data_IF_400676200455
#
_entry.id   IF_400676200455
#
_cell.length_a   1.000
_cell.length_b   1.000
_cell.length_c   1.000
_cell.angle_alpha   90.00
_cell.angle_beta   90.00
_cell.angle_gamma   90.00
#
_symmetry.space_group_name_H-M   'P 1'
#
loop_
_entity.id
_entity.type
_entity.pdbx_description
1 polymer ?
#
# COMPACT_ATOMS: atom_id res chain seq x y z
N UNK A 1 7.05 2.55 17.39
CA UNK A 1 6.06 1.61 17.82
C UNK A 1 6.64 0.50 16.50
N UNK A 2 6.19 -0.66 16.70
CA UNK A 2 7.14 -2.02 16.11
C UNK A 2 5.89 -2.75 14.95
N UNK A 3 6.64 -2.99 13.83
CA UNK A 3 5.61 -2.93 12.82
C UNK A 3 6.09 -4.66 12.29
N UNK A 4 5.46 -5.14 11.63
CA UNK A 4 6.15 -5.88 10.64
C UNK A 4 6.28 -5.90 9.27
N UNK A 5 7.45 -6.10 8.67
CA UNK A 5 8.11 -5.69 7.86
C UNK A 5 7.98 -7.00 6.64
N UNK A 6 6.61 -6.96 5.60
CA UNK A 6 6.67 -8.25 4.60
C UNK A 6 7.86 -8.10 3.26
N UNK A 7 8.04 -6.89 3.32
CA UNK A 7 9.30 -6.86 2.07
C UNK A 7 11.04 -7.79 3.17
N UNK A 8 10.87 -7.18 4.17
CA UNK A 8 12.32 -8.19 4.72
C UNK A 8 11.66 -9.41 5.48
N UNK A 9 11.03 -10.38 4.35
CA UNK A 9 11.12 -11.86 5.30
C UNK A 9 9.14 -11.47 6.73
N UNK A 10 8.87 -11.10 6.68
CA UNK A 10 8.02 -10.61 7.77
C UNK A 10 8.76 -10.35 9.31
N UNK A 11 10.04 -9.68 8.99
CA UNK A 11 10.96 -9.38 10.29
C UNK A 11 9.69 -8.13 10.44
N UNK A 12 10.43 -7.84 12.21
CA UNK A 12 9.99 -6.93 13.25
C UNK A 12 11.11 -6.10 13.05
N UNK A 13 10.39 -4.33 12.80
CA UNK A 13 11.20 -3.37 12.35
C UNK A 13 10.55 -1.86 13.63
N UNK A 14 11.82 -1.89 13.87
CA UNK A 14 11.27 -0.39 15.04
C UNK A 14 10.95 0.89 14.04
N UNK A 15 10.27 1.54 14.28
CA UNK A 15 10.09 2.53 13.43
C UNK A 15 9.46 3.67 14.73
N UNK A 16 10.62 4.93 14.77
CA UNK A 16 10.25 6.19 15.48
C UNK A 16 10.10 7.53 14.38
N UNK A 17 8.98 7.81 14.77
CA UNK A 17 8.08 8.49 14.62
C UNK A 17 7.81 10.05 15.41
N UNK A 18 7.65 10.80 14.39
CA UNK A 18 7.10 11.99 15.79
C UNK A 18 5.45 11.98 15.77
N UNK A 19 4.91 12.54 17.14
CA UNK A 19 3.45 12.14 17.42
C UNK A 19 2.40 12.31 16.14
N UNK A 20 2.49 13.69 15.85
CA UNK A 20 2.00 13.74 14.69
C UNK A 20 1.75 12.98 13.39
N UNK A 21 2.96 12.79 12.54
CA UNK A 21 3.22 11.98 11.38
C UNK A 21 2.20 10.42 11.94
N UNK A 22 2.55 10.02 13.08
CA UNK A 22 2.34 8.55 13.80
C UNK A 22 0.48 8.77 13.56
N UNK A 23 0.00 9.77 14.06
CA UNK A 23 -1.61 9.99 14.18
C UNK A 23 -2.13 10.18 12.50
N UNK A 24 -0.88 10.85 12.13
CA UNK A 24 -1.69 11.30 10.42
C UNK A 24 -1.73 9.67 9.78
N UNK A 25 -1.04 8.42 10.23
CA UNK A 25 -0.66 7.63 9.30
C UNK A 25 -1.89 6.61 9.77
N UNK A 26 -1.53 6.50 11.34
CA UNK A 26 -3.23 5.57 11.95
C UNK A 26 -4.72 5.79 11.31
N UNK A 27 -5.05 7.56 10.75
CA UNK A 27 -6.18 8.05 10.30
C UNK A 27 -6.55 7.95 8.97
N UNK A 28 -5.51 7.19 8.05
CA UNK A 28 -5.47 6.59 6.76
C UNK A 28 -6.07 5.56 6.54
N UNK A 29 -6.03 4.29 7.57
CA UNK A 29 -6.42 3.32 7.86
C UNK A 29 -7.83 2.97 8.42
N UNK A 30 -8.19 3.87 8.69
CA UNK A 30 -9.65 4.16 9.54
C UNK A 30 -10.86 4.27 8.72
N UNK A 31 -11.63 3.35 8.00
CA UNK A 31 -12.55 3.43 7.13
C UNK A 31 -13.56 4.18 7.23
N UNK A 32 -14.72 4.73 6.22
CA UNK A 32 -15.56 5.56 6.11
C UNK A 32 -16.94 5.07 7.41
N UNK A 33 -17.51 5.86 7.92
CA UNK A 33 -18.23 5.68 8.44
C UNK A 33 -19.90 4.38 7.58
N UNK A 34 -19.86 3.55 7.98
CA UNK A 34 -20.82 2.23 7.62
C UNK A 34 -19.79 1.26 6.56
N UNK A 35 -18.38 1.64 6.93
CA UNK A 35 -18.00 0.62 5.39
C UNK A 35 -17.46 -0.22 6.29
N UNK A 36 -18.14 -1.41 5.84
CA UNK A 36 -18.03 -2.69 6.50
C UNK A 36 -16.84 -3.27 5.82
N UNK A 37 -15.64 -3.47 6.21
CA UNK A 37 -14.09 -3.90 5.80
C UNK A 37 -14.40 -5.42 5.89
N UNK A 38 -14.87 -6.47 4.47
CA UNK A 38 -14.80 -7.62 4.76
C UNK A 38 -13.41 -8.14 3.96
N UNK A 39 -12.61 -8.50 5.45
CA UNK A 39 -10.68 -8.98 5.34
C UNK A 39 -10.65 -10.23 4.23
N UNK A 40 -12.21 -11.01 4.59
CA UNK A 40 -11.87 -12.57 3.98
C UNK A 40 -13.49 -13.61 3.51
N UNK A 41 -13.26 -13.50 1.99
CA UNK A 41 -14.95 -13.68 1.43
C UNK A 41 -14.27 -14.81 0.74
N UNK A 42 -15.65 -15.67 0.15
CA UNK A 42 -15.12 -16.76 -1.02
C UNK A 42 -14.90 -17.53 -0.87
N UNK A 43 -13.97 -17.90 -1.49
CA UNK A 43 -12.33 -18.88 -1.31
C UNK A 43 -12.01 -18.65 0.02
N UNK A 44 -11.50 -17.60 0.45
CA UNK A 44 -10.58 -16.82 1.63
C UNK A 44 -11.32 -16.91 2.51
N UNK A 45 -12.77 -17.51 2.59
CA UNK A 45 -13.51 -17.20 4.19
C UNK A 45 -13.26 -18.09 4.87
N UNK A 46 -12.88 -17.92 6.15
CA UNK A 46 -12.52 -18.63 7.76
C UNK A 46 -12.78 -20.51 7.54
N UNK A 47 -14.17 -20.46 7.38
CA UNK A 47 -15.09 -22.11 7.74
C UNK A 47 -14.49 -22.43 6.31
N UNK A 48 -14.32 -22.10 5.17
CA UNK A 48 -13.91 -23.18 3.37
C UNK A 48 -13.18 -22.77 3.16
N UNK A 49 -11.76 -22.04 3.84
CA UNK A 49 -10.38 -21.41 2.81
C UNK A 49 -9.58 -23.09 3.26
N UNK A 50 -9.69 -23.76 4.05
CA UNK A 50 -9.12 -25.11 3.97
C UNK A 50 -9.23 -25.72 2.75
N UNK A 51 -11.08 -26.21 2.93
CA UNK A 51 -10.96 -27.14 1.35
C UNK A 51 -10.87 -26.25 0.66
N UNK A 52 -11.56 -25.26 0.09
CA UNK A 52 -10.71 -24.24 -0.93
C UNK A 52 -9.37 -24.57 -1.65
N UNK A 53 -8.64 -23.73 -0.51
CA UNK A 53 -7.14 -24.25 -0.55
C UNK A 53 -6.64 -25.60 -1.15
N UNK A 54 -7.08 -26.74 -1.04
CA UNK A 54 -6.35 -27.83 -1.04
C UNK A 54 -7.37 -28.35 -2.76
N UNK A 55 -8.54 -27.93 -3.13
CA UNK A 55 -9.15 -27.87 -4.01
C UNK A 55 -8.20 -26.94 -5.26
N UNK A 56 -8.18 -25.73 -4.91
CA UNK A 56 -7.23 -24.99 -5.89
C UNK A 56 -5.84 -25.40 -6.17
N UNK A 57 -5.20 -25.75 -4.66
CA UNK A 57 -3.53 -26.63 -4.90
C UNK A 57 -3.73 -27.55 -6.02
N UNK A 58 -4.84 -28.05 -6.16
CA UNK A 58 -4.71 -29.72 -7.37
C UNK A 58 -5.39 -29.06 -8.42
N UNK A 59 -6.28 -28.14 -8.90
CA UNK A 59 -6.62 -27.17 -10.32
C UNK A 59 -5.50 -26.75 -10.96
N UNK A 60 -4.74 -25.44 -9.77
CA UNK A 60 -4.05 -24.71 -10.39
C UNK A 60 -2.31 -25.40 -9.98
N UNK A 61 -1.55 -24.66 -11.18
CA UNK A 61 -0.32 -25.33 -11.19
C UNK A 61 0.06 -24.63 -10.15
N UNK A 62 1.36 -25.43 -9.76
CA UNK A 62 1.92 -24.14 -8.59
C UNK A 62 2.51 -22.75 -9.18
N UNK A 63 2.71 -21.84 -8.55
CA UNK A 63 3.68 -20.45 -8.67
C UNK A 63 4.81 -20.94 -9.39
N UNK A 64 5.53 -20.52 -10.39
CA UNK A 64 7.17 -20.45 -10.58
C UNK A 64 7.70 -19.84 -9.07
N UNK A 65 8.53 -20.67 -9.17
CA UNK A 65 9.48 -20.21 -8.34
C UNK A 65 10.24 -18.80 -8.62
N UNK A 66 10.11 -17.69 -7.51
CA UNK A 66 10.56 -16.37 -8.17
C UNK A 66 11.73 -16.09 -7.14
N UNK A 67 13.08 -16.08 -7.61
CA UNK A 67 13.62 -16.11 -6.75
C UNK A 67 14.02 -14.90 -6.16
N UNK A 68 13.19 -14.00 -7.07
CA UNK A 68 13.76 -12.34 -6.80
C UNK A 68 12.53 -11.57 -6.83
N UNK A 69 11.43 -10.85 -5.58
CA UNK A 69 10.17 -10.00 -6.13
C UNK A 69 10.82 -9.07 -6.62
N UNK A 70 9.80 -8.85 -7.96
CA UNK A 70 10.30 -7.64 -9.04
C UNK A 70 9.87 -6.19 -8.18
N UNK A 71 10.92 -5.14 -8.43
CA UNK A 71 10.67 -3.77 -7.58
C UNK A 71 9.60 -3.35 -8.25
N UNK A 72 8.89 -1.73 -7.35
CA UNK A 72 7.58 -1.77 -7.87
C UNK A 72 7.62 -1.25 -9.50
N UNK A 73 8.75 -0.85 -9.81
CA UNK A 73 9.12 -0.19 -11.26
C UNK A 73 8.36 -1.25 -12.37
N UNK A 74 9.28 -2.28 -11.98
CA UNK A 74 9.49 -3.60 -12.55
C UNK A 74 8.24 -3.80 -13.06
N UNK A 75 7.25 -4.20 -11.84
CA UNK A 75 5.46 -4.47 -11.62
C UNK A 75 4.55 -3.45 -12.66
N UNK A 76 4.96 -2.04 -12.61
CA UNK A 76 4.14 -1.49 -13.14
C UNK A 76 4.33 -1.40 -14.52
N UNK A 77 6.15 -1.18 -14.64
CA UNK A 77 6.20 -1.51 -16.52
C UNK A 77 5.55 -2.97 -17.13
N UNK A 78 5.65 -3.83 -16.47
CA UNK A 78 4.85 -5.42 -16.86
C UNK A 78 3.29 -5.27 -16.60
N UNK A 79 2.60 -4.46 -15.65
CA UNK A 79 1.69 -4.25 -15.98
C UNK A 79 0.70 -3.76 -17.26
N UNK A 80 1.32 -2.49 -17.20
CA UNK A 80 1.07 -1.52 -18.47
C UNK A 80 1.54 -1.68 -19.79
N UNK A 81 2.68 -2.35 -20.02
CA UNK A 81 3.56 -2.28 -20.94
C UNK A 81 4.95 -1.08 -21.29
N UNK A 82 4.94 -0.20 -20.33
CA UNK A 82 5.66 1.10 -20.62
C UNK A 82 6.11 1.77 -18.83
N UNK A 83 7.70 1.78 -18.88
CA UNK A 83 8.32 2.24 -17.95
C UNK A 83 7.21 3.80 -16.88
N UNK A 84 6.33 3.32 -15.85
CA UNK A 84 5.95 4.70 -15.39
C UNK A 84 6.86 5.90 -15.27
N UNK A 85 7.54 5.47 -14.93
CA UNK A 85 9.11 7.17 -15.39
C UNK A 85 9.56 7.43 -16.43
N UNK A 86 9.23 6.84 -17.12
CA UNK A 86 9.12 7.60 -18.55
C UNK A 86 8.05 8.60 -19.14
N UNK A 87 8.84 9.62 -19.13
CA UNK A 87 7.62 10.63 -20.06
C UNK A 87 7.08 10.55 -21.50
N UNK A 88 5.73 10.09 -21.01
CA UNK A 88 4.94 9.73 -22.72
C UNK A 88 5.47 10.23 -23.56
N UNK A 89 5.65 11.84 -23.66
CA UNK A 89 6.25 12.93 -24.51
C UNK A 89 7.22 12.33 -25.44
N UNK A 90 8.30 12.55 -24.17
CA UNK A 90 9.78 12.88 -24.72
C UNK A 90 10.54 11.66 -24.18
N UNK A 91 10.14 10.57 -23.62
CA UNK A 91 10.80 9.84 -23.33
C UNK A 91 11.71 9.49 -22.09
N UNK A 92 12.05 10.83 -21.79
CA UNK A 92 12.97 10.57 -20.81
C UNK A 92 13.11 10.26 -18.89
N UNK A 93 13.34 10.27 -18.43
CA UNK A 93 13.41 9.45 -17.03
C UNK A 93 12.96 10.82 -16.29
N UNK A 94 11.17 10.70 -15.58
CA UNK A 94 11.23 11.86 -14.80
C UNK A 94 11.49 11.57 -13.40
N UNK A 95 12.28 12.50 -12.57
CA UNK A 95 12.66 12.95 -11.63
C UNK A 95 11.44 13.30 -10.53
N UNK A 96 11.43 12.58 -9.48
CA UNK A 96 10.34 12.79 -8.14
C UNK A 96 11.01 14.93 -7.47
N UNK A 97 10.05 15.69 -8.05
CA UNK A 97 10.12 17.07 -7.31
C UNK A 97 9.65 16.85 -6.39
N UNK A 98 8.18 17.46 -6.11
CA UNK A 98 7.50 17.06 -5.15
C UNK A 98 5.93 16.31 -5.22
N UNK A 99 4.99 16.09 -3.80
CA UNK A 99 4.08 15.48 -4.07
C UNK A 99 3.46 16.36 -3.19
N UNK A 100 2.14 17.12 -4.04
CA UNK A 100 1.06 18.15 -3.06
C UNK A 100 0.14 17.04 -2.38
N UNK A 101 0.45 16.49 -1.20
CA UNK A 101 -0.25 16.04 -0.10
C UNK A 101 -1.57 17.02 -0.03
N UNK A 102 -2.77 16.68 -0.63
CA UNK A 102 -3.67 18.15 0.30
C UNK A 102 -3.95 17.32 1.88
N UNK A 103 -3.46 18.62 2.62
CA UNK A 103 -3.95 18.51 3.78
C UNK A 103 -5.59 18.06 3.98
N UNK A 104 -6.05 17.14 4.44
CA UNK A 104 -7.14 16.59 5.31
C UNK A 104 -7.75 17.68 6.20
N UNK A 105 -6.70 18.15 7.07
CA UNK A 105 -6.75 19.34 8.05
C UNK A 105 -6.41 21.01 7.48
N UNK A 106 -7.21 21.40 6.77
CA UNK A 106 -7.07 22.89 6.67
C UNK A 106 -7.01 23.59 8.03
N UNK A 107 -5.97 24.73 7.45
CA UNK A 107 -5.63 25.68 9.02
C UNK A 107 -6.97 26.44 9.80
N UNK A 108 -6.79 25.80 10.78
CA UNK A 108 -7.49 26.76 12.09
C UNK A 108 -7.43 28.02 11.51
N UNK A 109 -8.16 28.82 11.12
CA UNK A 109 -7.99 30.57 11.23
C UNK A 109 -7.34 31.16 12.31
N UNK A 110 -6.03 31.54 12.17
CA UNK A 110 -5.03 31.88 12.92
C UNK A 110 -6.21 33.55 12.71
N UNK A 111 -6.92 34.08 13.35
CA UNK A 111 -7.87 35.36 13.73
C UNK A 111 -6.57 36.08 14.04
N UNK A 112 -5.75 36.64 13.58
CA UNK A 112 -5.02 37.95 14.02
C UNK A 112 -6.03 38.63 14.77
N UNK A 113 -5.64 38.48 15.86
CA UNK A 113 -6.28 39.83 16.83
C UNK A 113 -4.99 40.37 16.91
N UNK A 114 -5.43 41.54 16.06
CA UNK A 114 -4.42 43.23 16.51
C UNK A 114 -5.13 43.45 17.62
N UNK A 115 -3.91 43.77 18.59
CA UNK A 115 -4.24 44.65 19.34
C UNK A 115 -2.58 44.89 19.75
#
# INVERSE_FOLDING_TARGET
FEYKDYRHGGSKVLHTLKTIDFIGRLIRHIPSHYFNVIRHFGILASRVKKQYKEITDRVLESPPEVDEAPNWRERQTAFRGRDPLLCGVCGRVMRFVSSRIPSVFFPVIQRKMFK
#
